data_IF_779296349479
#
_entry.id   IF_779296349479
#
_cell.length_a   1.000
_cell.length_b   1.000
_cell.length_c   1.000
_cell.angle_alpha   90.00
_cell.angle_beta   90.00
_cell.angle_gamma   90.00
#
_symmetry.space_group_name_H-M   'P 1'
#
loop_
_entity.id
_entity.type
_entity.pdbx_description
1 polymer ?
#
# COMPACT_ATOMS: atom_id res chain seq x y z
N UNK A 1 30.97 -3.11 17.16
CA UNK A 1 30.03 -3.07 16.00
C UNK A 1 28.95 -4.28 16.50
N UNK A 2 28.77 -4.71 17.55
CA UNK A 2 27.10 -4.62 18.55
C UNK A 2 26.68 -3.41 19.18
N UNK A 3 27.21 -2.60 19.58
CA UNK A 3 26.41 -1.30 19.93
C UNK A 3 25.94 -0.50 18.94
N UNK A 4 26.31 -0.50 18.09
CA UNK A 4 26.17 0.17 16.56
C UNK A 4 24.46 -0.27 15.85
N UNK A 5 24.05 -1.58 16.21
CA UNK A 5 23.49 -2.20 15.93
C UNK A 5 22.07 -2.48 16.74
N UNK A 6 22.42 -2.53 17.99
CA UNK A 6 21.61 -1.91 18.58
C UNK A 6 21.07 -0.60 19.16
N UNK A 7 21.90 0.47 18.53
CA UNK A 7 21.23 1.99 18.46
C UNK A 7 20.52 2.35 17.35
N UNK A 8 20.72 1.45 15.78
CA UNK A 8 19.99 1.21 14.92
C UNK A 8 18.50 0.62 15.41
N UNK A 9 18.26 -0.16 15.89
CA UNK A 9 17.05 -1.20 16.37
C UNK A 9 16.49 -0.21 17.73
N UNK A 10 16.89 0.17 18.75
CA UNK A 10 16.39 0.94 19.55
C UNK A 10 15.83 2.65 18.35
N UNK A 11 16.88 2.88 17.54
CA UNK A 11 16.02 4.26 16.69
C UNK A 11 15.07 3.58 15.99
N UNK A 12 15.40 2.57 15.23
CA UNK A 12 13.48 1.76 14.11
C UNK A 12 12.17 2.10 15.65
N UNK A 13 12.72 1.56 16.64
CA UNK A 13 11.82 1.64 17.55
C UNK A 13 11.40 2.71 18.12
N UNK A 14 11.86 3.86 18.25
CA UNK A 14 11.83 5.05 18.21
C UNK A 14 10.51 5.85 17.45
N UNK A 15 11.00 5.40 15.97
CA UNK A 15 10.53 6.12 14.81
C UNK A 15 8.97 5.42 14.98
N UNK A 16 9.32 3.85 15.39
CA UNK A 16 7.43 3.20 15.16
C UNK A 16 7.40 3.31 16.59
N UNK A 17 7.59 3.91 17.21
CA UNK A 17 6.35 4.43 18.83
C UNK A 17 5.21 4.82 18.42
N UNK A 18 4.54 4.90 17.23
CA UNK A 18 3.45 4.94 16.27
C UNK A 18 3.00 3.26 16.00
N UNK A 19 3.43 2.41 16.18
CA UNK A 19 2.69 1.40 15.72
C UNK A 19 1.46 0.93 16.21
N UNK A 20 0.34 1.45 15.48
CA UNK A 20 -0.83 1.40 15.44
C UNK A 20 -1.07 0.27 14.75
N UNK A 21 -2.67 -0.16 14.40
CA UNK A 21 -2.96 -0.71 13.54
C UNK A 21 -3.10 -0.09 12.19
N UNK A 22 -2.44 0.42 11.40
CA UNK A 22 -2.63 1.27 9.95
C UNK A 22 -2.99 0.29 8.81
N UNK A 23 -4.52 0.72 8.86
CA UNK A 23 -5.22 0.05 7.03
C UNK A 23 -5.15 1.05 6.07
N UNK A 24 -4.44 0.95 5.09
CA UNK A 24 -4.50 1.61 3.69
C UNK A 24 -5.30 1.35 2.94
N UNK A 25 -6.25 1.78 2.33
CA UNK A 25 -6.84 2.05 0.80
C UNK A 25 -6.73 3.02 0.61
N UNK A 26 -6.61 2.26 -0.96
CA UNK A 26 -6.09 3.38 -2.27
C UNK A 26 -7.21 2.92 -3.19
N UNK A 27 -7.90 3.53 -3.91
CA UNK A 27 -9.09 3.59 -4.32
C UNK A 27 -8.60 3.70 -6.38
N UNK A 28 -8.73 3.84 -7.26
CA UNK A 28 -8.59 4.55 -8.32
C UNK A 28 -9.99 4.74 -9.29
N UNK A 29 -10.48 5.37 -8.96
CA UNK A 29 -11.76 5.70 -9.79
C UNK A 29 -12.02 6.05 -11.02
N UNK A 30 -12.16 5.50 -12.13
CA UNK A 30 -11.77 5.73 -13.30
C UNK A 30 -13.24 6.10 -14.39
N UNK A 31 -13.25 7.08 -14.86
CA UNK A 31 -14.58 7.71 -15.78
C UNK A 31 -14.37 7.00 -17.42
N UNK A 32 -15.23 7.02 -17.74
CA UNK A 32 -15.41 6.86 -19.21
C UNK A 32 -14.76 7.77 -19.89
N UNK A 33 -14.36 8.85 -19.82
CA UNK A 33 -13.45 9.55 -20.41
C UNK A 33 -11.73 9.50 -20.07
N UNK A 34 -11.71 8.63 -19.73
CA UNK A 34 -10.51 8.26 -18.94
C UNK A 34 -9.85 9.17 -17.79
N UNK A 35 -10.72 10.35 -17.09
CA UNK A 35 -10.39 10.72 -16.22
C UNK A 35 -10.82 10.28 -14.67
N UNK A 36 -10.68 10.76 -13.60
CA UNK A 36 -10.63 10.51 -12.39
C UNK A 36 -10.25 10.87 -10.83
N UNK A 37 -10.03 9.72 -10.05
CA UNK A 37 -9.72 10.41 -8.94
C UNK A 37 -8.94 9.23 -8.40
N UNK A 38 -8.07 9.37 -7.08
CA UNK A 38 -7.54 8.46 -6.33
C UNK A 38 -7.82 9.01 -5.03
N UNK A 39 -8.69 8.01 -4.79
CA UNK A 39 -8.74 8.22 -3.06
C UNK A 39 -7.71 7.31 -2.13
N UNK A 40 -7.37 7.78 -1.15
CA UNK A 40 -6.75 7.25 -0.22
C UNK A 40 -7.44 7.26 1.10
N UNK A 41 -7.67 5.98 2.15
CA UNK A 41 -8.22 5.97 3.14
C UNK A 41 -6.81 5.44 4.00
N UNK A 42 -6.63 6.24 4.85
CA UNK A 42 -5.72 5.69 6.18
C UNK A 42 -6.26 5.94 7.41
N UNK A 43 -6.44 4.50 8.02
CA UNK A 43 -6.86 4.32 9.25
C UNK A 43 -5.40 3.93 10.18
N UNK A 44 -5.51 4.51 11.96
CA UNK A 44 -4.62 4.63 12.57
C UNK A 44 -5.56 4.26 13.58
N UNK A 45 -5.07 2.85 14.47
CA UNK A 45 -5.60 2.84 15.79
C UNK A 45 -4.46 2.84 16.69
N UNK A 46 -4.00 3.94 17.72
CA UNK A 46 -3.42 3.43 18.54
C UNK A 46 -3.26 2.81 19.84
N UNK A 47 -2.80 1.59 20.26
CA UNK A 47 -3.50 1.06 21.72
C UNK A 47 -2.85 1.64 22.67
N UNK A 48 -3.74 0.99 23.50
CA UNK A 48 -4.09 1.97 24.47
C UNK A 48 -2.65 2.37 25.46
N UNK A 49 -1.85 1.21 25.38
CA UNK A 49 -1.01 0.45 26.14
C UNK A 49 0.36 2.24 25.21
N UNK A 50 0.08 2.06 24.31
CA UNK A 50 1.17 3.16 23.64
C UNK A 50 0.59 4.32 23.83
N UNK A 51 -0.56 4.73 23.79
CA UNK A 51 -1.27 6.19 23.94
C UNK A 51 -0.65 6.78 25.26
N UNK A 52 -0.55 5.43 26.29
CA UNK A 52 0.42 6.30 27.98
C UNK A 52 1.50 6.62 27.51
N UNK A 53 2.33 5.64 26.61
CA UNK A 53 3.61 6.23 26.30
C UNK A 53 3.88 7.21 25.78
N UNK A 54 2.98 7.70 25.00
CA UNK A 54 3.32 8.51 23.55
C UNK A 54 2.84 10.13 23.57
N UNK A 55 2.29 10.24 25.04
CA UNK A 55 2.28 11.68 25.30
C UNK A 55 0.88 12.37 24.20
N UNK A 56 0.04 13.66 24.02
CA UNK A 56 -0.98 13.82 23.29
C UNK A 56 -0.57 14.45 21.72
N UNK A 57 0.52 13.39 21.13
CA UNK A 57 1.00 13.39 19.55
C UNK A 57 -0.52 12.99 19.18
N UNK A 58 -0.93 13.56 18.13
CA UNK A 58 -1.96 13.57 17.44
C UNK A 58 -1.40 12.72 16.07
N UNK A 59 -0.91 11.47 15.98
CA UNK A 59 -0.09 10.71 14.22
C UNK A 59 -0.82 11.58 12.97
N UNK A 60 -2.23 11.75 12.90
CA UNK A 60 -3.23 11.92 12.11
C UNK A 60 -2.72 13.96 11.71
N UNK A 61 -2.51 14.29 13.00
CA UNK A 61 -2.61 15.78 12.81
C UNK A 61 -0.82 16.10 12.39
N UNK A 62 0.11 15.30 11.93
CA UNK A 62 1.31 15.35 12.03
C UNK A 62 1.67 15.24 10.69
N UNK A 63 1.12 13.63 9.90
CA UNK A 63 0.45 14.07 8.78
C UNK A 63 -0.05 14.81 7.90
N UNK A 64 -0.97 15.35 8.41
CA UNK A 64 -0.99 16.64 7.72
C UNK A 64 -0.42 18.10 7.41
N UNK A 65 0.76 17.80 8.68
CA UNK A 65 1.21 19.20 8.63
C UNK A 65 2.80 18.79 7.99
N UNK A 66 2.78 17.53 7.32
CA UNK A 66 4.36 16.94 6.87
C UNK A 66 3.90 17.93 4.96
N UNK A 67 2.74 18.02 4.76
CA UNK A 67 2.71 19.02 3.76
C UNK A 67 2.69 18.55 2.45
N UNK A 68 3.70 17.10 1.91
CA UNK A 68 4.06 16.46 1.19
C UNK A 68 2.82 15.98 0.33
N UNK A 69 1.37 16.20 0.39
CA UNK A 69 0.37 15.88 -0.58
C UNK A 69 0.87 16.50 -2.07
N UNK A 70 1.47 17.60 -2.41
CA UNK A 70 1.20 17.80 -3.58
C UNK A 70 2.90 17.25 -4.09
N UNK A 71 3.48 17.20 -3.56
CA UNK A 71 5.25 16.45 -3.87
C UNK A 71 4.31 15.03 -4.54
N UNK A 72 3.28 14.53 -3.72
CA UNK A 72 3.16 12.87 -3.85
C UNK A 72 2.43 12.62 -5.21
N UNK A 73 1.43 14.33 -5.26
CA UNK A 73 0.52 14.09 -6.57
C UNK A 73 1.41 14.05 -7.39
N UNK A 74 2.75 14.87 -7.85
CA UNK A 74 3.51 15.01 -9.20
C UNK A 74 4.56 13.81 -9.23
N UNK A 75 4.55 12.91 -7.80
CA UNK A 75 5.37 11.69 -7.89
C UNK A 75 4.07 10.27 -8.57
N UNK A 76 2.71 10.44 -8.90
CA UNK A 76 1.28 9.84 -9.25
C UNK A 76 1.44 10.00 -10.69
N UNK A 77 1.93 11.42 -11.14
CA UNK A 77 2.08 11.48 -13.20
C UNK A 77 1.82 12.60 -13.44
N UNK A 78 2.29 12.92 -14.66
CA UNK A 78 1.48 14.29 -14.61
C UNK A 78 0.49 15.03 -15.11
N UNK A 79 -0.20 15.90 -14.56
CA UNK A 79 -1.76 16.14 -14.48
C UNK A 79 -2.27 15.62 -13.51
N UNK A 80 -1.57 15.36 -11.78
CA UNK A 80 -1.74 14.50 -11.42
C UNK A 80 -2.12 15.98 -10.29
N UNK A 81 -3.43 16.29 -9.33
CA UNK A 81 -3.44 17.50 -8.71
C UNK A 81 -4.00 16.90 -7.18
N UNK A 82 -3.54 17.37 -5.87
CA UNK A 82 -3.91 17.12 -5.03
C UNK A 82 -4.94 18.09 -4.75
N UNK A 83 -6.49 17.42 -4.11
CA UNK A 83 -7.47 17.82 -3.89
C UNK A 83 -7.78 18.31 -2.42
N UNK A 84 -7.67 17.38 -1.82
CA UNK A 84 -8.08 17.56 -0.26
C UNK A 84 -7.30 16.53 0.88
N UNK A 85 -7.11 16.63 2.16
CA UNK A 85 -7.05 15.77 3.33
C UNK A 85 -7.65 15.97 4.52
N UNK A 86 -8.32 15.17 4.95
CA UNK A 86 -9.71 15.26 5.77
C UNK A 86 -9.40 14.15 6.72
N UNK A 87 -9.28 14.53 8.04
CA UNK A 87 -9.30 13.50 9.23
C UNK A 87 -10.77 13.39 9.40
N UNK A 88 -10.98 12.04 9.85
CA UNK A 88 -12.16 11.79 10.24
C UNK A 88 -11.66 10.65 11.32
N UNK A 89 -12.72 10.67 12.01
CA UNK A 89 -12.55 9.49 13.16
C UNK A 89 -14.25 8.26 12.49
N UNK A 90 -13.09 6.84 13.41
CA UNK A 90 -13.96 6.12 13.19
C UNK A 90 -14.75 5.74 14.23
N UNK A 91 -15.89 4.60 14.23
CA UNK A 91 -17.07 4.72 14.96
C UNK A 91 -16.26 3.71 16.49
N UNK A 92 -15.83 3.19 16.62
CA UNK A 92 -14.63 2.51 17.01
C UNK A 92 -13.27 3.61 17.84
N UNK A 93 -13.22 4.83 18.01
CA UNK A 93 -11.94 5.68 17.99
C UNK A 93 -10.65 5.29 17.18
N UNK A 94 -11.03 4.88 16.29
CA UNK A 94 -9.90 4.95 14.93
C UNK A 94 -9.78 6.30 14.63
N UNK A 95 -8.49 6.90 14.29
CA UNK A 95 -8.68 8.01 13.43
C UNK A 95 -8.37 8.11 12.07
N UNK A 96 -8.69 8.40 11.39
CA UNK A 96 -8.32 8.30 9.74
C UNK A 96 -8.11 9.61 8.82
N UNK A 97 -7.06 9.35 7.98
CA UNK A 97 -7.01 10.59 7.06
C UNK A 97 -7.39 10.01 5.51
N UNK A 98 -8.45 10.82 4.62
CA UNK A 98 -9.21 10.81 3.65
C UNK A 98 -8.06 11.35 2.99
N UNK A 99 -7.53 11.16 1.66
CA UNK A 99 -6.44 11.91 0.97
C UNK A 99 -7.71 12.04 -0.74
N UNK A 100 -7.60 12.85 -1.37
CA UNK A 100 -7.99 13.07 -2.35
C UNK A 100 -7.39 13.29 -3.42
N UNK A 101 -6.52 12.66 -4.89
CA UNK A 101 -6.16 13.57 -5.86
C UNK A 101 -7.15 13.40 -7.04
N UNK A 102 -7.19 14.08 -8.05
CA UNK A 102 -7.41 14.38 -9.50
C UNK A 102 -6.65 14.04 -10.19
N UNK A 103 -6.95 13.05 -11.20
CA UNK A 103 -6.14 12.98 -12.76
C UNK A 103 -7.09 13.44 -13.75
N UNK A 104 -6.31 14.08 -15.15
CA UNK A 104 -7.32 14.37 -16.28
C UNK A 104 -7.10 13.66 -17.42
N UNK A 105 -6.03 12.13 -16.99
CA UNK A 105 -6.13 11.14 -18.00
C UNK A 105 -5.07 10.29 -17.58
N UNK A 106 -5.86 8.76 -17.27
CA UNK A 106 -4.94 7.53 -16.42
C UNK A 106 -4.06 7.56 -17.16
N UNK A 107 -3.51 7.36 -18.35
CA UNK A 107 -3.03 7.05 -19.15
C UNK A 107 -1.09 7.55 -18.88
N UNK A 108 -1.09 8.69 -18.14
CA UNK A 108 -0.27 9.09 -17.44
C UNK A 108 0.13 9.43 -15.76
N UNK A 109 -0.84 8.07 -15.35
CA UNK A 109 -0.57 7.73 -14.09
C UNK A 109 0.19 6.60 -13.86
N UNK A 110 0.64 6.73 -12.58
CA UNK A 110 1.53 6.01 -12.37
C UNK A 110 1.70 5.75 -10.48
N UNK A 111 1.33 4.42 -10.13
CA UNK A 111 0.99 4.11 -8.68
C UNK A 111 1.95 2.71 -8.27
N UNK A 112 2.39 3.48 -7.07
CA UNK A 112 3.13 2.74 -6.48
C UNK A 112 2.62 1.18 -5.82
N UNK A 113 2.65 0.35 -5.93
CA UNK A 113 2.19 -1.58 -5.66
C UNK A 113 2.05 -1.41 -4.09
N UNK A 114 2.88 -0.52 -3.41
CA UNK A 114 2.73 -0.78 -1.56
C UNK A 114 1.59 0.12 -1.45
N UNK A 115 0.62 1.10 -2.03
CA UNK A 115 -0.92 1.90 -1.89
C UNK A 115 -0.45 2.88 -1.28
N UNK A 116 0.56 3.41 -1.66
CA UNK A 116 1.41 4.57 -1.30
C UNK A 116 2.05 5.10 -0.22
N UNK A 117 2.25 3.94 0.29
CA UNK A 117 3.07 3.59 1.88
C UNK A 117 4.39 4.09 2.19
N UNK A 118 4.90 4.04 1.08
CA UNK A 118 6.75 4.96 0.83
C UNK A 118 6.42 6.31 0.93
N UNK A 119 5.61 6.99 0.39
CA UNK A 119 5.48 8.36 0.47
C UNK A 119 4.86 9.20 1.73
N UNK A 120 4.49 7.64 2.96
CA UNK A 120 4.15 7.94 4.44
C UNK A 120 5.21 8.26 5.10
N UNK A 121 7.03 7.78 4.76
CA UNK A 121 7.82 7.61 5.54
C UNK A 121 8.35 9.05 6.32
N UNK A 122 7.96 8.84 7.82
CA UNK A 122 8.04 10.06 8.90
C UNK A 122 9.74 10.49 8.87
N UNK A 123 10.53 9.79 8.43
CA UNK A 123 11.98 9.63 8.66
C UNK A 123 12.32 11.34 7.47
N UNK A 124 12.52 12.83 7.51
CA UNK A 124 12.61 13.48 6.83
C UNK A 124 14.53 13.43 6.22
N UNK A 125 15.49 12.39 6.66
CA UNK A 125 16.40 12.24 6.13
C UNK A 125 16.39 11.06 5.46
N UNK A 126 15.06 10.07 5.36
CA UNK A 126 15.20 8.75 4.25
C UNK A 126 14.78 9.25 3.26
N UNK A 127 16.36 9.00 2.23
CA UNK A 127 16.23 9.44 1.05
C UNK A 127 15.05 8.57 0.36
N UNK A 128 14.24 9.11 -0.70
CA UNK A 128 12.95 8.15 -1.26
C UNK A 128 14.05 7.21 -1.57
N UNK A 129 13.33 6.44 -1.53
CA UNK A 129 13.78 4.99 -2.58
C UNK A 129 13.57 5.43 -3.84
N UNK A 130 14.67 5.50 -4.96
CA UNK A 130 14.29 5.70 -6.22
C UNK A 130 13.54 4.65 -6.55
N UNK A 131 11.95 4.87 -6.50
CA UNK A 131 11.25 4.09 -7.65
C UNK A 131 11.64 3.97 -9.40
N UNK A 132 12.15 2.73 -9.47
CA UNK A 132 12.50 2.25 -10.94
C UNK A 132 10.83 2.67 -11.36
N UNK A 133 10.78 3.39 -12.68
CA UNK A 133 10.05 3.53 -13.09
C UNK A 133 9.10 1.48 -13.59
N UNK A 134 10.14 0.77 -13.47
CA UNK A 134 9.29 -0.65 -13.60
C UNK A 134 9.07 -1.02 -12.84
N UNK A 135 8.62 -0.38 -11.28
CA UNK A 135 8.13 -0.47 -10.45
C UNK A 135 6.70 0.19 -10.05
N UNK A 136 6.25 0.17 -10.68
CA UNK A 136 4.78 0.90 -10.86
C UNK A 136 4.09 0.74 -11.71
N UNK A 137 2.57 0.46 -11.13
CA UNK A 137 1.73 0.37 -12.09
C UNK A 137 1.20 1.34 -12.73
N UNK A 138 0.60 1.13 -13.83
CA UNK A 138 0.70 1.76 -14.93
C UNK A 138 -0.77 1.33 -15.79
N UNK A 139 -0.92 2.61 -16.46
CA UNK A 139 -2.60 2.17 -17.10
C UNK A 139 -2.42 1.82 -18.09
N UNK A 140 -3.30 1.98 -19.38
CA UNK A 140 -3.39 2.21 -20.61
C UNK A 140 -5.07 2.02 -20.98
N UNK A 141 -5.73 3.50 -21.55
CA UNK A 141 -7.13 3.36 -21.60
C UNK A 141 -7.55 3.75 -23.17
N UNK A 142 -8.17 2.54 -23.83
CA UNK A 142 -8.84 3.14 -24.95
C UNK A 142 -10.34 3.35 -24.47
N UNK A 143 -10.40 4.73 -25.57
CA UNK A 143 -11.81 5.43 -24.62
C UNK A 143 -12.73 5.01 -25.51
N UNK A 144 -12.41 4.73 -26.82
CA UNK A 144 -13.17 4.04 -27.96
C UNK A 144 -13.81 2.74 -27.51
N UNK A 145 -13.68 2.11 -27.17
CA UNK A 145 -13.56 0.81 -26.55
C UNK A 145 -14.26 0.45 -25.12
N UNK A 146 -13.81 1.90 -24.72
CA UNK A 146 -14.10 2.26 -22.44
C UNK A 146 -13.58 0.70 -22.06
N UNK A 147 -12.18 0.34 -23.07
CA UNK A 147 -11.03 -0.44 -22.09
C UNK A 147 -10.11 -0.21 -21.56
N UNK A 148 -9.66 -0.63 -20.07
CA UNK A 148 -8.54 -0.06 -19.42
C UNK A 148 -7.42 -1.45 -19.29
N UNK A 149 -6.92 -1.47 -19.34
CA UNK A 149 -5.79 -2.06 -19.35
C UNK A 149 -4.40 -1.57 -17.79
N UNK A 150 -4.61 -2.19 -16.98
CA UNK A 150 -3.93 -2.39 -16.14
C UNK A 150 -2.55 -2.90 -16.34
N UNK A 151 -0.84 -2.59 -16.13
CA UNK A 151 -0.18 -2.91 -15.91
C UNK A 151 0.57 -3.09 -14.52
N UNK A 152 0.79 -4.28 -14.30
CA UNK A 152 1.37 -4.74 -12.98
C UNK A 152 3.07 -4.62 -12.79
N UNK A 153 3.66 -4.42 -11.83
CA UNK A 153 5.17 -4.90 -12.17
C UNK A 153 5.46 -6.32 -11.81
N UNK A 154 6.27 -6.70 -12.40
CA UNK A 154 6.54 -8.07 -10.91
C UNK A 154 6.79 -7.75 -9.86
N UNK A 155 5.93 -8.84 -8.71
CA UNK A 155 5.87 -8.72 -7.38
C UNK A 155 7.49 -8.91 -6.97
N UNK A 156 8.11 -7.79 -6.49
CA UNK A 156 9.16 -7.24 -5.56
C UNK A 156 8.82 -7.29 -4.08
N UNK A 157 9.69 -8.49 -3.37
CA UNK A 157 9.52 -8.83 -1.79
C UNK A 157 9.69 -7.60 -1.08
N UNK A 158 9.66 -7.20 -0.17
CA UNK A 158 10.41 -6.39 1.09
C UNK A 158 11.86 -6.46 1.01
N UNK A 159 12.68 -5.74 0.13
CA UNK A 159 14.18 -6.11 0.03
C UNK A 159 14.45 -6.04 1.80
N UNK A 160 15.14 -6.36 2.14
CA UNK A 160 16.14 -6.42 3.16
C UNK A 160 15.48 -7.31 4.50
N UNK A 161 14.62 -8.12 4.20
CA UNK A 161 13.91 -9.11 4.53
C UNK A 161 14.77 -10.53 4.83
N UNK A 162 15.43 -11.19 3.73
CA UNK A 162 15.78 -12.00 3.46
C UNK A 162 17.41 -12.75 4.17
N UNK A 163 18.06 -11.33 4.56
CA UNK A 163 19.96 -11.90 4.74
C UNK A 163 19.89 -11.77 5.74
N UNK A 164 19.01 -11.80 7.45
CA UNK A 164 19.11 -11.30 8.80
C UNK A 164 18.58 -12.56 9.40
N UNK A 165 18.87 -12.94 10.40
CA UNK A 165 18.92 -14.05 11.45
C UNK A 165 17.92 -13.44 12.37
N UNK A 166 16.27 -13.00 11.77
CA UNK A 166 15.44 -13.08 12.83
C UNK A 166 15.40 -13.50 13.96
N UNK A 167 16.37 -12.30 14.76
CA UNK A 167 15.82 -12.80 16.67
C UNK A 167 14.25 -13.29 16.80
N UNK A 168 13.76 -14.62 17.27
CA UNK A 168 12.24 -14.61 17.65
C UNK A 168 11.72 -13.60 18.36
N UNK A 169 12.67 -13.09 19.63
CA UNK A 169 11.97 -12.22 20.19
C UNK A 169 11.89 -11.48 19.76
N UNK A 170 12.42 -10.58 18.83
CA UNK A 170 12.57 -9.49 17.80
C UNK A 170 11.05 -9.78 16.85
N UNK A 171 10.97 -11.08 16.29
CA UNK A 171 10.14 -11.38 15.53
C UNK A 171 8.58 -11.66 16.62
N UNK A 172 8.34 -11.70 17.67
CA UNK A 172 7.45 -11.77 18.55
C UNK A 172 6.68 -10.48 18.76
N UNK A 173 7.49 -9.22 19.06
CA UNK A 173 7.55 -8.22 18.95
C UNK A 173 7.17 -7.35 17.70
N UNK A 174 7.95 -7.34 16.53
CA UNK A 174 7.68 -6.51 15.13
C UNK A 174 5.82 -7.65 15.10
N UNK A 175 6.08 -8.58 15.47
CA UNK A 175 4.47 -9.56 14.60
C UNK A 175 3.50 -9.03 15.02
N UNK A 176 3.33 -8.19 16.53
CA UNK A 176 2.12 -7.75 17.51
C UNK A 176 1.78 -6.34 16.99
N UNK A 177 2.76 -5.35 15.81
CA UNK A 177 2.58 -4.04 15.49
C UNK A 177 2.04 -4.20 14.19
N UNK A 178 2.68 -5.32 13.52
CA UNK A 178 2.49 -5.72 11.75
C UNK A 178 1.04 -6.28 11.80
N UNK A 179 0.55 -7.36 12.83
CA UNK A 179 -0.97 -7.73 12.96
C UNK A 179 -1.88 -7.02 12.70
N UNK A 180 -2.00 -5.86 12.89
CA UNK A 180 -2.95 -4.87 12.68
C UNK A 180 -2.97 -3.99 11.24
N UNK A 181 -1.79 -4.19 10.36
CA UNK A 181 -1.24 -3.62 9.29
C UNK A 181 -2.68 -4.55 8.08
N UNK A 182 -3.03 -3.32 6.84
CA UNK A 182 -3.61 -3.92 6.09
C UNK A 182 -3.01 -2.92 4.48
N UNK A 183 -3.00 -3.42 3.65
CA UNK A 183 -2.88 -2.31 2.31
C UNK A 183 -3.97 -3.07 1.32
N UNK A 184 -4.82 -2.23 0.91
CA UNK A 184 -5.60 -2.71 -0.39
C UNK A 184 -4.91 -1.65 -1.54
N UNK A 185 -5.22 -2.19 -2.48
CA UNK A 185 -5.23 -1.25 -3.97
C UNK A 185 -5.98 -1.52 -4.45
N UNK A 186 -6.87 -1.06 -5.41
CA UNK A 186 -8.61 -1.38 -5.84
C UNK A 186 -8.76 -0.58 -7.06
N UNK A 187 -8.86 -0.46 -8.42
CA UNK A 187 -9.15 0.02 -9.57
C UNK A 187 -10.99 0.07 -9.66
N UNK A 188 -11.70 0.98 -10.06
CA UNK A 188 -13.30 1.30 -9.91
C UNK A 188 -13.85 2.03 -10.70
N UNK A 189 -14.27 1.42 -12.32
CA UNK A 189 -14.28 1.98 -13.43
C UNK A 189 -15.59 2.23 -12.78
N UNK A 190 -15.78 3.38 -13.91
CA UNK A 190 -17.42 4.11 -13.74
C UNK A 190 -18.19 3.46 -14.54
N UNK A 191 -19.38 3.12 -13.68
CA UNK A 191 -20.68 1.73 -14.25
C UNK A 191 -20.30 0.62 -13.69
N UNK A 192 -20.52 -0.25 -14.72
CA UNK A 192 -20.04 -1.55 -14.74
C UNK A 192 -19.08 -2.71 -15.59
N UNK A 193 -18.33 -3.10 -14.76
CA UNK A 193 -17.41 -4.26 -15.42
C UNK A 193 -18.45 -5.19 -15.93
N UNK A 194 -17.96 -5.39 -17.59
CA UNK A 194 -18.71 -5.85 -18.46
C UNK A 194 -17.75 -7.48 -18.74
N UNK A 195 -16.31 -7.06 -18.80
CA UNK A 195 -15.64 -8.13 -18.90
C UNK A 195 -14.33 -7.74 -18.65
N UNK A 196 -13.55 -8.76 -17.59
CA UNK A 196 -12.52 -8.73 -17.02
C UNK A 196 -11.78 -10.39 -16.90
N UNK A 197 -10.06 -9.93 -17.34
CA UNK A 197 -9.49 -11.15 -16.95
C UNK A 197 -8.51 -11.19 -15.67
N UNK A 198 -9.13 -10.27 -14.74
CA UNK A 198 -8.43 -9.70 -13.31
C UNK A 198 -9.32 -11.26 -12.43
N UNK A 199 -8.03 -11.89 -11.63
CA UNK A 199 -8.06 -12.81 -10.83
C UNK A 199 -9.59 -12.69 -9.32
N UNK A 200 -9.00 -10.84 -9.15
CA UNK A 200 -9.90 -10.93 -7.85
C UNK A 200 -10.79 -9.70 -8.43
N UNK A 201 -11.94 -9.55 -8.80
CA UNK A 201 -12.76 -8.64 -9.44
C UNK A 201 -14.32 -9.17 -8.97
N UNK A 202 -14.87 -7.66 -8.26
CA UNK A 202 -16.50 -7.86 -8.67
C UNK A 202 -17.09 -7.23 -9.83
N UNK A 203 -18.76 -7.08 -9.80
CA UNK A 203 -19.08 -6.20 -10.75
C UNK A 203 -18.54 -4.84 -11.06
N UNK A 204 -17.75 -4.19 -9.92
CA UNK A 204 -18.07 -2.70 -9.78
C UNK A 204 -16.45 -2.53 -9.88
N UNK A 205 -15.63 -3.09 -9.31
CA UNK A 205 -14.32 -3.20 -9.04
C UNK A 205 -13.04 -4.26 -8.97
N UNK A 206 -12.01 -3.78 -9.90
CA UNK A 206 -10.67 -5.27 -9.73
C UNK A 206 -9.71 -4.21 -8.47
N UNK A 207 -9.39 -5.67 -7.53
CA UNK A 207 -8.91 -5.81 -6.42
C UNK A 207 -7.16 -5.95 -6.90
N UNK A 208 -6.26 -4.85 -7.14
CA UNK A 208 -4.90 -5.43 -7.55
C UNK A 208 -3.93 -5.85 -5.84
N UNK A 209 -4.38 -5.40 -4.91
CA UNK A 209 -3.88 -5.91 -3.79
C UNK A 209 -4.83 -5.72 -2.63
N UNK A 210 -4.67 -6.90 -1.43
CA UNK A 210 -5.30 -7.16 -0.10
C UNK A 210 -4.56 -7.60 0.63
N UNK A 211 -3.55 -7.55 1.15
CA UNK A 211 -2.61 -7.75 2.01
C UNK A 211 -2.40 -7.47 3.69
N UNK A 212 -2.97 -8.61 4.52
CA UNK A 212 -3.64 -8.77 5.10
C UNK A 212 -2.12 -9.24 6.15
N UNK A 213 -1.19 -7.90 7.08
CA UNK A 213 -0.16 -8.54 7.74
C UNK A 213 -0.47 -9.46 9.16
N UNK A 214 -1.70 -9.67 9.36
CA UNK A 214 -1.69 -10.75 10.31
C UNK A 214 -1.98 -11.98 9.86
N UNK A 215 -1.52 -12.47 8.41
CA UNK A 215 -1.78 -13.64 7.74
C UNK A 215 -0.78 -14.02 8.20
N UNK A 216 0.46 -13.13 7.62
CA UNK A 216 1.75 -13.73 7.54
C UNK A 216 2.93 -13.87 8.51
N UNK A 217 2.29 -12.78 9.87
CA UNK A 217 2.88 -12.73 11.11
C UNK A 217 2.49 -13.92 12.05
N UNK A 218 1.84 -14.55 11.53
CA UNK A 218 1.38 -15.88 12.56
C UNK A 218 2.27 -16.30 13.09
N UNK A 219 3.48 -16.90 12.40
CA UNK A 219 4.36 -17.24 13.35
C UNK A 219 5.82 -17.35 12.17
N UNK A 220 7.29 -17.23 12.58
CA UNK A 220 8.07 -16.65 12.22
C UNK A 220 8.64 -17.54 10.60
N UNK A 221 8.14 -18.77 10.45
CA UNK A 221 8.21 -19.89 9.37
C UNK A 221 7.78 -19.09 8.31
N UNK A 222 6.63 -18.70 8.29
CA UNK A 222 4.97 -18.12 7.60
C UNK A 222 6.25 -16.48 7.01
N UNK A 223 6.15 -15.62 8.17
CA UNK A 223 6.84 -14.67 7.59
C UNK A 223 8.29 -14.50 6.78
N UNK A 224 9.48 -15.37 6.78
CA UNK A 224 10.39 -16.19 6.31
C UNK A 224 9.92 -16.36 5.11
N UNK A 225 9.16 -17.32 5.01
CA UNK A 225 8.21 -18.19 3.34
C UNK A 225 8.43 -16.72 2.90
N UNK A 226 7.02 -15.95 3.46
CA UNK A 226 7.05 -15.00 2.54
C UNK A 226 7.97 -13.83 1.98
N UNK A 227 8.53 -13.54 2.75
CA UNK A 227 9.90 -12.50 2.27
C UNK A 227 10.65 -13.66 0.85
N UNK A 228 10.73 -14.74 0.90
CA UNK A 228 11.19 -15.68 0.33
C UNK A 228 10.66 -15.59 -1.32
N UNK A 229 9.09 -14.98 -1.30
CA UNK A 229 8.54 -14.99 -2.80
C UNK A 229 9.55 -14.08 -3.33
N UNK A 230 9.87 -12.45 -2.99
CA UNK A 230 10.44 -11.66 -3.42
C UNK A 230 11.75 -12.50 -4.56
N UNK A 231 12.30 -13.42 -4.51
CA UNK A 231 13.19 -13.88 -4.85
C UNK A 231 12.51 -15.15 -6.49
N UNK A 232 11.48 -15.39 -6.55
CA UNK A 232 10.48 -15.91 -7.13
C UNK A 232 9.98 -15.29 -8.42
N UNK A 233 10.47 -15.64 -9.53
CA UNK A 233 10.68 -14.98 -11.02
C UNK A 233 9.11 -14.96 -11.76
N UNK A 234 8.63 -16.73 -11.16
CA UNK A 234 7.45 -17.15 -11.57
C UNK A 234 5.92 -16.58 -11.24
N UNK A 235 5.58 -15.92 -11.78
CA UNK A 235 4.28 -15.35 -11.21
C UNK A 235 3.17 -16.61 -11.03
N UNK A 236 2.88 -17.46 -11.25
CA UNK A 236 2.28 -18.78 -11.35
C UNK A 236 2.10 -19.22 -9.84
N UNK A 237 3.92 -19.41 -10.00
CA UNK A 237 4.19 -19.88 -8.40
C UNK A 237 4.11 -18.64 -7.00
N UNK A 238 4.33 -17.35 -7.45
CA UNK A 238 3.64 -16.44 -6.61
C UNK A 238 2.63 -16.37 -6.44
N UNK A 239 1.59 -16.59 -7.60
CA UNK A 239 0.35 -16.39 -7.05
C UNK A 239 -0.46 -17.38 -6.59
N UNK A 240 0.45 -19.04 -6.22
CA UNK A 240 -0.25 -19.98 -5.96
C UNK A 240 0.51 -20.03 -4.22
N UNK A 241 1.82 -19.45 -4.40
CA UNK A 241 2.41 -19.16 -3.15
C UNK A 241 0.88 -17.69 -1.67
N UNK A 242 0.73 -16.95 -2.63
CA UNK A 242 -0.05 -16.04 -1.75
C UNK A 242 -1.64 -16.63 -1.43
N UNK A 243 -2.42 -17.12 -2.54
CA UNK A 243 -3.46 -17.47 -2.21
C UNK A 243 -3.24 -18.87 -1.31
N UNK A 244 -1.91 -19.58 -0.68
CA UNK A 244 -1.88 -20.27 0.16
C UNK A 244 -2.03 -19.37 1.62
N UNK A 245 -1.33 -17.96 1.29
CA UNK A 245 -1.56 -17.29 2.77
C UNK A 245 -2.55 -16.80 3.31
N UNK A 246 -3.52 -16.67 2.11
CA UNK A 246 -4.38 -16.13 1.84
C UNK A 246 -4.46 -14.42 1.53
N UNK A 247 -3.35 -14.55 0.85
CA UNK A 247 -3.13 -12.98 0.36
C UNK A 247 -4.26 -12.67 -1.31
N UNK A 248 -4.59 -11.52 -1.81
CA UNK A 248 -4.53 -11.37 -2.65
C UNK A 248 -4.13 -10.40 -3.06
N UNK A 249 -3.63 -11.03 -4.34
CA UNK A 249 -2.27 -9.91 -5.01
C UNK A 249 -3.03 -10.57 -6.65
N UNK A 250 -3.28 -9.44 -7.43
CA UNK A 250 -2.91 -9.65 -9.02
C UNK A 250 -1.98 -9.92 -9.38
N UNK A 251 -1.13 -11.00 -10.17
CA UNK A 251 -0.21 -11.73 -10.20
C UNK A 251 0.07 -11.25 -11.65
N UNK A 252 -0.96 -11.41 -12.73
CA UNK A 252 -0.93 -11.06 -14.07
C UNK A 252 -0.20 -9.79 -14.39
N UNK A 253 0.42 -9.79 -15.77
CA UNK A 253 1.37 -8.53 -15.56
C UNK A 253 0.17 -7.15 -16.67
N UNK A 254 -0.60 -8.31 -17.40
CA UNK A 254 -1.72 -7.04 -17.87
C UNK A 254 -2.98 -7.78 -17.26
N UNK A 255 -3.92 -6.89 -16.65
CA UNK A 255 -5.14 -6.45 -16.39
C UNK A 255 -6.33 -6.32 -17.62
N UNK A 256 -6.81 -6.83 -18.20
CA UNK A 256 -7.88 -5.77 -18.76
C UNK A 256 -9.28 -5.66 -18.24
N UNK A 257 -9.81 -4.65 -18.32
CA UNK A 257 -11.24 -4.24 -17.89
C UNK A 257 -12.06 -3.77 -18.95
N UNK A 258 -13.37 -3.98 -19.42
CA UNK A 258 -14.66 -3.43 -20.42
C UNK A 258 -15.66 -3.13 -19.52
N UNK A 259 -15.92 -1.84 -18.90
CA UNK A 259 -16.92 -1.49 -18.39
C UNK A 259 -18.02 -0.17 -18.98
N UNK A 260 -19.14 -0.44 -18.43
CA UNK A 260 -20.37 0.44 -19.25
C UNK A 260 -21.38 1.13 -18.04
#
# INVERSE_FOLDING_TARGET
MKTRIQTIILSMIAAVGLSSCFDVHQVVNVKKDGSGTIEETMLVTIPPELAALGGDQDPIADLLKQGKHKERATEMGEGVEFVSAEPFAGNDGTKGLKTIFKFADINKLKLSSDGGMSGLNPDPNAKPAKKLDEQLIRFKFDKADTKLTIISPPMEGVDGMNDQEIDPAQFAMASQIMKGMRIRVSVKPEGKITKTNATYSDAESVTLMDLEMKKLVTDLDTFKAFGELSKEKDRTKVAAKLKEFGIKAETKEEVEVEFK
#
